data_IF_603035208752
#
_entry.id   IF_603035208752
#
_cell.length_a   1.000
_cell.length_b   1.000
_cell.length_c   1.000
_cell.angle_alpha   90.00
_cell.angle_beta   90.00
_cell.angle_gamma   90.00
#
_symmetry.space_group_name_H-M   'P 1'
#
loop_
_entity.id
_entity.type
_entity.pdbx_description
1 polymer ?
#
# COMPACT_ATOMS: atom_id res chain seq x y z
N UNK A 1 19.90 2.49 18.48
CA UNK A 1 18.90 1.66 18.20
C UNK A 1 18.20 2.07 17.58
N UNK A 2 17.99 1.49 16.47
CA UNK A 2 17.32 1.69 15.13
C UNK A 2 15.41 1.94 15.59
N UNK A 3 15.01 3.27 15.23
CA UNK A 3 13.58 3.86 15.21
C UNK A 3 13.21 3.10 13.99
N UNK A 4 11.74 2.45 14.66
CA UNK A 4 10.87 1.68 13.09
C UNK A 4 9.45 2.13 13.86
N UNK A 5 8.84 2.33 12.78
CA UNK A 5 6.70 2.77 12.47
C UNK A 5 6.32 1.51 13.38
N UNK A 6 5.45 2.25 14.92
CA UNK A 6 4.90 1.72 15.57
C UNK A 6 3.23 1.46 14.36
N UNK A 7 2.70 0.41 13.86
CA UNK A 7 1.83 0.09 13.24
C UNK A 7 0.62 -0.03 14.40
N UNK A 8 -0.40 0.58 14.31
CA UNK A 8 -1.38 0.30 15.61
C UNK A 8 -2.26 -0.92 15.21
N UNK A 9 -3.15 -1.67 16.31
CA UNK A 9 -3.98 -2.38 15.95
C UNK A 9 -5.01 -2.17 14.95
N UNK A 10 -5.43 -2.83 13.94
CA UNK A 10 -5.79 -3.07 12.30
C UNK A 10 -5.31 -2.68 11.50
N UNK A 11 -3.99 -1.92 11.42
CA UNK A 11 -3.44 -1.25 10.67
C UNK A 11 -2.34 -1.91 9.91
N UNK A 12 -1.83 -1.83 9.12
CA UNK A 12 -1.21 -2.06 7.78
C UNK A 12 0.36 -1.20 7.60
N UNK A 13 1.94 -1.51 8.08
CA UNK A 13 2.47 -0.83 7.52
C UNK A 13 2.57 -0.86 5.41
N UNK A 14 2.01 0.09 4.74
CA UNK A 14 2.66 -0.01 3.71
C UNK A 14 4.32 0.32 2.72
N UNK A 15 4.57 -0.53 2.09
CA UNK A 15 5.61 -0.08 0.99
C UNK A 15 5.28 -0.16 -0.38
N UNK A 16 5.85 1.13 -0.86
CA UNK A 16 5.69 0.82 -2.53
C UNK A 16 6.99 0.11 -2.97
N UNK A 17 6.63 -0.23 -4.32
CA UNK A 17 7.39 -1.17 -5.09
C UNK A 17 7.14 -0.81 -6.81
N UNK A 18 8.35 -0.83 -7.50
CA UNK A 18 8.08 -1.06 -8.82
C UNK A 18 7.74 -2.45 -9.70
N UNK A 19 6.43 -2.36 -10.55
CA UNK A 19 6.27 -3.29 -10.99
C UNK A 19 7.62 -4.05 -12.21
N UNK A 20 7.62 -5.36 -12.61
CA UNK A 20 8.29 -5.85 -13.50
C UNK A 20 8.60 -4.69 -14.50
N UNK A 21 7.65 -4.39 -15.27
CA UNK A 21 7.69 -3.59 -16.60
C UNK A 21 7.62 -1.83 -16.01
N UNK A 22 8.51 -1.88 -14.84
CA UNK A 22 7.83 -0.23 -14.92
C UNK A 22 9.80 0.56 -14.95
N UNK A 23 10.02 0.97 -15.04
CA UNK A 23 11.08 2.01 -15.00
C UNK A 23 10.80 3.48 -14.57
N UNK A 24 11.26 4.00 -12.72
CA UNK A 24 10.63 4.75 -12.14
C UNK A 24 9.43 5.68 -12.39
N UNK A 25 8.98 5.91 -12.95
CA UNK A 25 7.55 6.60 -13.71
C UNK A 25 6.94 6.09 -14.39
N UNK A 26 7.89 5.57 -15.59
CA UNK A 26 7.46 5.11 -16.98
C UNK A 26 7.02 3.63 -16.21
N UNK A 27 5.66 3.83 -17.21
CA UNK A 27 4.97 2.22 -17.00
C UNK A 27 5.59 1.43 -18.49
N UNK A 28 5.65 0.34 -18.93
CA UNK A 28 5.88 -0.57 -20.30
C UNK A 28 5.23 -1.35 -20.69
N UNK A 29 4.31 -2.14 -18.72
CA UNK A 29 3.51 -2.70 -19.05
C UNK A 29 2.56 -2.88 -17.65
N UNK A 30 1.37 -3.47 -17.97
CA UNK A 30 0.39 -3.82 -16.89
C UNK A 30 0.50 -4.63 -15.97
N UNK A 31 1.72 -6.05 -16.69
CA UNK A 31 2.05 -7.39 -16.30
C UNK A 31 2.93 -6.97 -15.20
N UNK A 32 2.69 -8.18 -14.11
CA UNK A 32 3.93 -8.08 -13.00
C UNK A 32 4.56 -9.89 -12.96
N UNK A 33 5.37 -9.98 -14.04
CA UNK A 33 5.37 -11.37 -14.57
C UNK A 33 6.49 -12.10 -12.59
N UNK A 34 6.79 -11.15 -12.33
CA UNK A 34 7.44 -12.01 -10.95
C UNK A 34 6.41 -12.17 -9.46
N UNK A 35 5.25 -11.24 -9.82
CA UNK A 35 3.95 -11.31 -8.61
C UNK A 35 2.96 -12.14 -9.21
N UNK A 36 2.91 -12.42 -10.32
CA UNK A 36 1.38 -12.87 -10.97
C UNK A 36 0.57 -11.82 -11.67
N UNK A 37 0.62 -10.57 -11.44
CA UNK A 37 -0.19 -9.45 -11.79
C UNK A 37 -0.40 -9.66 -13.40
N UNK A 38 -1.87 -9.46 -13.77
CA UNK A 38 -1.95 -9.35 -15.14
C UNK A 38 -2.96 -8.04 -15.29
N UNK A 39 -2.96 -7.79 -16.07
CA UNK A 39 -3.48 -6.14 -16.96
C UNK A 39 -3.94 -5.32 -15.55
N UNK A 40 -3.06 -5.12 -14.48
CA UNK A 40 -3.48 -3.82 -13.66
C UNK A 40 -2.64 -3.69 -12.71
N UNK A 41 -2.87 -2.54 -12.42
CA UNK A 41 -1.38 -1.81 -10.82
C UNK A 41 -2.13 -1.40 -10.17
N UNK A 42 -3.43 -1.13 -10.02
CA UNK A 42 -4.01 -0.55 -8.49
C UNK A 42 -4.51 -2.20 -7.83
N UNK A 43 -3.42 -2.26 -7.05
CA UNK A 43 -3.24 -4.07 -6.26
C UNK A 43 -2.79 -4.16 -4.98
N UNK A 44 -3.16 -4.15 -4.26
CA UNK A 44 -2.50 -4.69 -2.56
C UNK A 44 -1.91 -5.97 -2.43
N UNK A 45 -0.98 -6.15 -2.09
CA UNK A 45 -0.23 -7.52 -1.53
C UNK A 45 -0.35 -7.50 -0.39
N UNK A 46 -1.30 -8.89 -0.07
CA UNK A 46 -1.40 -8.62 1.85
C UNK A 46 -1.01 -9.95 1.91
N UNK A 47 -0.62 -10.24 2.98
CA UNK A 47 -0.11 -11.59 3.73
C UNK A 47 -1.93 -12.13 4.00
N UNK A 48 -2.18 -13.34 3.64
CA UNK A 48 -3.36 -13.87 3.77
C UNK A 48 -4.21 -14.02 5.03
N UNK A 49 -3.32 -13.86 6.14
CA UNK A 49 -3.93 -14.49 7.40
C UNK A 49 -4.43 -13.27 7.98
N UNK A 50 -3.60 -11.86 7.62
CA UNK A 50 -4.04 -10.19 7.42
C UNK A 50 -5.06 -10.23 6.93
N UNK A 51 -5.40 -10.80 5.43
CA UNK A 51 -6.58 -10.01 4.84
C UNK A 51 -7.63 -11.08 5.74
N UNK A 52 -7.40 -12.10 5.66
CA UNK A 52 -8.63 -13.03 6.37
C UNK A 52 -9.27 -12.73 7.57
N UNK A 53 -8.26 -12.12 8.60
CA UNK A 53 -8.50 -11.22 9.37
C UNK A 53 -9.19 -10.47 9.41
N UNK A 54 -9.48 -9.68 8.31
CA UNK A 54 -9.93 -8.04 7.73
C UNK A 54 -11.63 -8.46 6.58
N UNK A 55 -11.53 -9.99 6.69
CA UNK A 55 -12.84 -10.95 5.79
C UNK A 55 -12.50 -10.19 4.34
N UNK A 56 -11.46 -10.29 3.93
CA UNK A 56 -10.96 -9.63 2.19
C UNK A 56 -10.10 -11.15 2.01
N UNK A 57 -11.31 -11.41 0.80
CA UNK A 57 -10.83 -12.67 -0.26
C UNK A 57 -9.73 -12.35 -0.75
N UNK A 58 -9.22 -13.08 -1.79
CA UNK A 58 -8.76 -12.79 -2.60
C UNK A 58 -9.06 -12.56 -3.99
N UNK A 59 -8.60 -11.10 -4.47
CA UNK A 59 -9.64 -10.84 -5.74
C UNK A 59 -10.23 -9.88 -5.41
N UNK A 60 -10.47 -9.91 -4.14
CA UNK A 60 -11.70 -8.93 -3.76
C UNK A 60 -10.64 -7.07 -3.74
N UNK A 61 -11.79 -6.46 -3.63
CA UNK A 61 -11.56 -4.86 -3.90
C UNK A 61 -11.77 -4.30 -3.03
N UNK A 62 -10.70 -3.20 -2.20
CA UNK A 62 -10.50 -2.42 -1.04
C UNK A 62 -9.96 -0.72 -1.58
N UNK A 63 -10.55 -0.10 -0.31
CA UNK A 63 -10.00 0.89 -0.57
C UNK A 63 -8.63 1.29 0.55
N UNK A 64 -7.43 1.78 0.36
CA UNK A 64 -6.40 2.31 1.19
C UNK A 64 -6.72 3.27 2.06
N UNK A 65 -6.99 3.46 3.13
CA UNK A 65 -6.86 5.14 3.75
C UNK A 65 -5.48 5.15 4.42
N UNK A 66 -5.06 6.02 4.44
CA UNK A 66 -3.86 6.55 5.60
C UNK A 66 -3.95 7.92 6.25
N UNK A 67 -3.88 7.48 7.72
CA UNK A 67 -3.90 8.15 8.72
C UNK A 67 -2.68 9.40 9.11
N UNK A 68 -2.76 10.45 9.24
CA UNK A 68 -1.58 11.34 9.37
C UNK A 68 -1.80 12.04 10.74
N UNK A 69 -0.43 12.42 11.58
CA UNK A 69 -0.28 13.11 12.63
C UNK A 69 -1.76 14.59 13.26
N UNK A 70 -2.06 14.88 12.19
CA UNK A 70 -2.34 16.13 12.05
C UNK A 70 -4.20 16.16 11.69
N UNK A 71 -4.30 14.34 12.04
CA UNK A 71 -5.69 13.41 12.12
C UNK A 71 -6.29 13.69 10.49
N UNK A 72 -5.72 14.17 9.89
CA UNK A 72 -6.10 14.11 7.77
C UNK A 72 -6.14 12.80 7.41
N UNK A 73 -7.06 12.49 6.33
CA UNK A 73 -6.83 10.85 6.06
C UNK A 73 -6.46 11.18 4.85
N UNK A 74 -6.35 10.75 3.88
CA UNK A 74 -6.11 10.16 2.46
C UNK A 74 -6.30 8.99 2.07
N UNK A 75 -7.07 9.09 1.21
CA UNK A 75 -7.76 7.51 0.27
C UNK A 75 -7.60 7.69 -1.02
N UNK A 76 -7.04 6.32 -1.45
CA UNK A 76 -6.55 5.73 -2.99
C UNK A 76 -7.30 4.39 -2.62
N UNK A 77 -8.44 4.96 -3.67
CA UNK A 77 -9.71 3.50 -3.92
C UNK A 77 -8.99 2.15 -4.77
N UNK A 78 -10.35 1.32 -4.74
CA UNK A 78 -10.60 0.71 -5.89
C UNK A 78 -8.96 -0.35 -6.10
N UNK A 79 -8.15 -0.83 -4.74
CA UNK A 79 -7.23 -1.65 -5.21
C UNK A 79 -7.58 -3.30 -4.92
N UNK A 80 -7.55 -3.99 -6.01
CA UNK A 80 -7.36 -5.09 -5.78
C UNK A 80 -6.57 -5.90 -5.11
N UNK A 81 -7.16 -6.84 -3.98
CA UNK A 81 -6.38 -7.59 -2.87
C UNK A 81 -6.05 -8.65 -3.71
N UNK A 82 -4.64 -9.15 -3.33
CA UNK A 82 -3.73 -10.04 -3.61
C UNK A 82 -3.01 -10.95 -2.41
N UNK A 83 -3.62 -12.01 -2.27
CA UNK A 83 -3.02 -12.33 -1.37
C UNK A 83 -1.25 -12.77 -1.70
N UNK A 84 -0.44 -12.19 -0.68
CA UNK A 84 0.83 -12.56 -1.30
C UNK A 84 1.62 -12.64 0.20
N UNK A 85 3.13 -13.82 -0.16
CA UNK A 85 3.57 -14.09 0.93
C UNK A 85 4.60 -13.22 1.67
N UNK A 86 3.87 -11.95 2.27
CA UNK A 86 4.49 -10.49 2.63
C UNK A 86 4.02 -11.12 4.02
N UNK A 87 5.55 -9.93 4.96
CA UNK A 87 5.48 -9.82 6.33
C UNK A 87 3.99 -9.70 6.72
N UNK A 88 3.72 -10.29 7.89
CA UNK A 88 2.41 -9.75 8.40
C UNK A 88 2.30 -8.61 9.62
N UNK A 89 1.67 -8.15 9.71
CA UNK A 89 1.27 -6.15 9.57
C UNK A 89 1.96 -5.62 8.41
N UNK A 90 2.17 -6.34 7.17
CA UNK A 90 2.68 -4.95 6.15
C UNK A 90 1.65 -5.39 5.03
N UNK A 91 1.43 -3.98 4.25
CA UNK A 91 0.61 -4.27 3.04
C UNK A 91 2.33 -4.04 1.67
N UNK A 92 1.76 -3.99 0.49
CA UNK A 92 2.47 -3.78 -0.48
C UNK A 92 1.78 -3.17 -1.71
N UNK A 93 2.02 -1.72 -2.13
CA UNK A 93 1.19 -1.84 -3.59
C UNK A 93 2.35 -0.97 -4.61
N UNK A 94 1.97 -1.26 -6.10
CA UNK A 94 2.77 -0.48 -6.99
C UNK A 94 2.60 1.33 -6.66
N UNK A 95 3.88 1.60 -6.99
CA UNK A 95 4.30 3.40 -7.38
C UNK A 95 3.82 3.34 -9.12
N UNK A 96 3.46 4.70 -8.91
CA UNK A 96 3.02 6.10 -8.29
C UNK A 96 1.44 5.47 -7.72
N UNK A 97 0.57 4.40 -8.01
CA UNK A 97 -0.69 4.66 -7.13
C UNK A 97 -1.06 4.73 -6.06
N UNK A 98 -0.27 4.36 -5.46
CA UNK A 98 -0.63 5.11 -3.73
C UNK A 98 0.25 6.68 -3.44
N UNK A 99 0.75 7.21 -4.39
CA UNK A 99 1.15 8.28 -4.26
C UNK A 99 0.63 9.80 -3.05
N UNK A 100 -1.19 9.72 -3.21
CA UNK A 100 -2.25 10.01 -2.75
C UNK A 100 -1.97 10.03 -1.01
N UNK A 101 -1.40 8.89 -0.96
CA UNK A 101 -1.90 8.16 0.77
C UNK A 101 -0.43 8.59 1.32
N UNK A 102 0.61 9.62 0.62
CA UNK A 102 1.85 9.95 1.18
C UNK A 102 1.92 11.25 1.71
N UNK A 103 1.39 11.86 2.95
CA UNK A 103 1.55 13.06 3.45
C UNK A 103 2.80 14.27 3.32
N UNK A 104 2.13 15.07 3.13
CA UNK A 104 3.75 16.45 2.50
C UNK A 104 5.01 16.12 3.40
N UNK A 105 4.29 16.55 4.81
CA UNK A 105 5.17 16.47 5.67
C UNK A 105 5.59 15.28 6.38
N UNK A 106 5.28 14.53 5.57
CA UNK A 106 6.21 12.96 6.33
C UNK A 106 7.52 12.69 5.54
N UNK A 107 8.19 13.07 5.54
CA UNK A 107 9.95 13.19 5.52
C UNK A 107 10.54 12.88 6.56
N UNK A 108 12.03 12.28 6.34
CA UNK A 108 13.05 11.80 7.22
C UNK A 108 13.68 12.92 7.71
N UNK A 109 13.76 13.27 9.24
CA UNK A 109 14.28 14.45 9.71
C UNK A 109 15.28 14.62 9.86
N UNK A 110 16.39 14.49 8.86
CA UNK A 110 17.42 14.98 8.61
C UNK A 110 17.80 15.58 7.30
N UNK A 111 17.21 14.16 6.21
CA UNK A 111 16.97 15.06 5.05
C UNK A 111 16.07 15.31 3.80
N UNK A 112 15.07 15.34 4.80
CA UNK A 112 13.35 16.14 4.31
C UNK A 112 12.98 14.92 3.08
N UNK A 113 13.34 13.67 2.84
CA UNK A 113 13.53 13.06 1.80
C UNK A 113 11.59 12.52 2.25
N UNK A 114 10.46 12.38 1.31
CA UNK A 114 9.50 11.65 1.97
C UNK A 114 9.70 10.12 2.13
N UNK A 115 8.99 10.00 3.01
CA UNK A 115 9.09 8.55 3.71
C UNK A 115 8.22 7.71 3.29
N UNK A 116 7.88 7.56 1.74
CA UNK A 116 7.43 6.72 0.90
C UNK A 116 7.38 5.27 1.52
N UNK A 117 7.97 4.54 1.95
CA UNK A 117 8.56 3.25 2.34
C UNK A 117 7.86 2.94 3.44
N UNK A 118 7.15 3.59 4.35
CA UNK A 118 6.56 3.23 5.44
C UNK A 118 5.59 4.26 6.20
N UNK A 119 4.24 4.02 5.36
CA UNK A 119 3.16 4.54 5.30
C UNK A 119 2.10 3.28 6.21
N UNK A 120 1.68 3.98 7.61
CA UNK A 120 0.27 3.44 8.08
C UNK A 120 -0.77 3.56 7.18
N UNK A 121 -1.31 2.59 6.99
CA UNK A 121 -2.97 2.53 6.21
C UNK A 121 -3.64 1.47 7.26
N UNK A 122 -4.91 1.69 6.40
CA UNK A 122 -6.20 0.62 6.92
C UNK A 122 -7.02 0.38 5.81
N UNK A 123 -7.31 -0.94 5.22
CA UNK A 123 -7.95 -1.41 4.31
C UNK A 123 -9.62 -1.15 5.04
N UNK A 124 -10.56 -0.29 3.88
CA UNK A 124 -11.67 -0.47 3.95
C UNK A 124 -12.58 -0.61 2.68
N UNK A 125 -13.79 -1.22 3.18
CA UNK A 125 -14.80 -1.84 2.15
C UNK A 125 -15.00 -0.66 0.75
N UNK A 126 -14.41 -0.76 -0.67
CA UNK A 126 -14.40 0.18 -1.53
C UNK A 126 -15.90 1.18 -1.83
N UNK A 127 -15.69 2.27 -1.46
CA UNK A 127 -17.29 3.47 -1.71
C UNK A 127 -17.40 2.78 -2.84
N UNK A 128 -18.69 3.17 -2.94
CA UNK A 128 -19.52 2.76 -3.87
C UNK A 128 -20.00 4.15 -4.31
N UNK A 129 -19.54 4.93 -5.02
CA UNK A 129 -19.97 6.23 -5.66
C UNK A 129 -21.01 5.83 -7.26
#
# INVERSE_FOLDING_TARGET
PVEYPVVPEGRLLLQTLRSHDQYNTTIYGLNDRYRGIKNGRRVVLVHPEDARERGLADGAYTDLVSEWTDGSERRAPGFRVVHYPTARGCAAAYYPETNVLIPLDHTADTSNTPAAKSVVIRLEQPHRD
#
